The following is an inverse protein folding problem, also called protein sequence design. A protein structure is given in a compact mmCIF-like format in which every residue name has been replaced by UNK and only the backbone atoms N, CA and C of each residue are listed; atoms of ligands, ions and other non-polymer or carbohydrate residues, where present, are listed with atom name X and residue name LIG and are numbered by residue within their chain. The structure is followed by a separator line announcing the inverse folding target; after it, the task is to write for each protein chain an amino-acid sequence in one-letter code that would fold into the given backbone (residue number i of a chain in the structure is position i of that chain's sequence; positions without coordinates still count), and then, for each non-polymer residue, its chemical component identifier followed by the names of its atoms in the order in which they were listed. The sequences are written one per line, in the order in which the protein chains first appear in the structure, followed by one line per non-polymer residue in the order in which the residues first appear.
data_IF_971513806810
#
_entry.id   IF_971513806810
#
_cell.length_a   1.000
_cell.length_b   1.000
_cell.length_c   1.000
_cell.angle_alpha   90.00
_cell.angle_beta   90.00
_cell.angle_gamma   90.00
#
_symmetry.space_group_name_H-M   'P 1'
#
loop_
_entity.id
_entity.type
_entity.pdbx_description
1 polymer ?
#
# COMPACT_ATOMS: atom_id res chain seq x y z
N UNK A 1 -6.46 38.28 -2.42
CA UNK A 1 -5.87 38.70 -1.05
C UNK A 1 -5.61 36.46 -0.47
N UNK A 2 -4.75 36.21 -0.52
CA UNK A 2 -4.45 34.85 -0.01
C UNK A 2 -4.31 34.55 1.43
N UNK A 3 -4.80 33.75 2.43
CA UNK A 3 -5.30 33.10 3.93
C UNK A 3 -4.53 32.12 3.58
N UNK A 4 -3.15 32.33 3.76
CA UNK A 4 -2.26 30.85 4.45
C UNK A 4 -3.02 30.94 6.04
N UNK A 5 -3.43 29.09 6.36
CA UNK A 5 -3.79 28.82 7.47
C UNK A 5 -2.50 27.77 7.65
N UNK A 6 -1.42 28.06 8.02
CA UNK A 6 -0.84 27.27 8.97
C UNK A 6 -1.32 26.74 9.79
N UNK A 7 -1.30 25.24 10.50
CA UNK A 7 -1.68 24.61 11.60
C UNK A 7 -0.64 23.46 12.06
N UNK A 8 0.73 24.05 12.53
CA UNK A 8 0.87 23.13 14.22
C UNK A 8 0.76 21.99 14.04
N UNK A 9 1.94 21.15 14.33
CA UNK A 9 2.77 19.91 14.55
C UNK A 9 2.59 19.84 15.65
N UNK A 10 2.04 18.90 16.46
CA UNK A 10 1.78 18.16 17.73
C UNK A 10 2.24 16.83 17.63
N UNK A 11 3.53 16.53 18.31
CA UNK A 11 3.96 15.46 18.69
C UNK A 11 3.02 14.82 19.46
N UNK A 12 2.21 13.13 19.56
CA UNK A 12 1.50 12.54 19.70
C UNK A 12 2.09 11.26 19.85
N UNK A 13 2.71 10.73 21.28
CA UNK A 13 3.37 9.37 21.53
C UNK A 13 2.41 8.86 21.73
N UNK A 14 1.77 7.21 20.78
CA UNK A 14 0.66 6.82 20.62
C UNK A 14 1.84 5.12 20.97
N UNK A 15 1.64 4.53 22.11
CA UNK A 15 1.97 3.23 22.24
C UNK A 15 1.49 1.90 21.33
N UNK A 16 2.19 1.70 20.54
CA UNK A 16 1.84 0.45 19.69
C UNK A 16 1.36 -1.03 20.67
N UNK A 17 0.61 -1.54 20.88
CA UNK A 17 0.99 -3.01 21.08
C UNK A 17 -0.25 -3.60 20.30
N UNK A 18 0.03 -4.46 19.46
CA UNK A 18 -1.14 -5.11 18.51
C UNK A 18 0.00 -6.45 18.04
N UNK A 19 -0.13 -7.34 18.73
CA UNK A 19 0.01 -8.76 17.86
C UNK A 19 -0.88 -9.24 17.06
N UNK A 20 0.24 -10.01 16.01
CA UNK A 20 -0.93 -11.26 15.09
C UNK A 20 -1.05 -10.73 13.48
N UNK A 21 0.15 -10.62 12.71
CA UNK A 21 -0.13 -10.92 11.23
C UNK A 21 1.31 -11.72 10.91
N UNK A 22 1.07 -13.00 10.01
CA UNK A 22 1.71 -13.40 9.60
C UNK A 22 2.96 -13.60 8.71
N UNK A 23 4.04 -14.50 9.33
CA UNK A 23 5.47 -13.74 9.12
C UNK A 23 5.51 -14.07 7.43
N UNK A 24 5.15 -13.47 6.48
CA UNK A 24 6.22 -13.37 5.12
C UNK A 24 7.71 -12.45 5.85
N UNK A 25 8.58 -13.40 5.56
CA UNK A 25 9.91 -13.57 6.30
C UNK A 25 10.27 -11.47 5.27
N UNK A 26 9.97 -10.68 6.09
CA UNK A 26 10.37 -9.00 5.80
C UNK A 26 11.85 -9.78 5.68
N UNK A 27 12.49 -9.35 3.77
CA UNK A 27 13.72 -8.93 3.25
C UNK A 27 13.62 -7.87 3.97
N UNK A 28 14.00 -7.59 5.61
CA UNK A 28 14.86 -6.32 5.75
C UNK A 28 15.72 -5.50 4.72
N UNK A 29 15.24 -5.28 3.68
CA UNK A 29 16.32 -3.88 2.93
C UNK A 29 16.75 -3.34 4.11
N UNK A 30 18.07 -3.34 3.84
CA UNK A 30 18.80 -2.33 4.99
C UNK A 30 19.08 -1.17 3.92
N UNK A 31 17.84 -0.19 4.58
CA UNK A 31 17.69 0.79 3.41
C UNK A 31 18.08 1.99 4.83
N UNK A 32 19.56 3.32 3.91
CA UNK A 32 20.13 3.78 4.99
C UNK A 32 18.56 4.95 5.38
N UNK A 33 18.64 5.10 6.20
CA UNK A 33 17.54 6.01 6.92
C UNK A 33 17.62 7.33 6.40
N UNK A 34 18.31 7.78 5.25
CA UNK A 34 18.15 9.23 4.72
C UNK A 34 17.02 8.66 3.61
N UNK A 35 17.33 7.83 2.99
CA UNK A 35 16.09 6.89 2.11
C UNK A 35 15.12 6.25 2.23
N UNK A 36 14.66 5.91 3.86
CA UNK A 36 13.91 5.28 4.73
C UNK A 36 12.01 5.37 4.23
N UNK A 37 12.31 6.98 4.10
CA UNK A 37 11.37 7.86 3.79
C UNK A 37 10.76 7.35 2.42
N UNK A 38 11.13 7.13 1.87
CA UNK A 38 10.88 6.85 0.43
C UNK A 38 10.34 5.92 0.24
N UNK A 39 10.63 4.73 1.25
CA UNK A 39 10.13 3.34 1.82
C UNK A 39 8.97 3.38 2.82
N UNK A 40 9.07 4.32 2.99
CA UNK A 40 7.63 4.36 3.63
C UNK A 40 6.08 4.34 3.21
N UNK A 41 5.69 3.06 3.73
CA UNK A 41 4.43 2.80 2.81
C UNK A 41 2.71 3.72 3.24
N UNK A 42 2.31 4.52 1.98
CA UNK A 42 1.53 5.15 2.35
C UNK A 42 0.29 5.18 2.89
N UNK A 43 0.04 5.57 3.69
CA UNK A 43 -1.25 5.44 4.57
C UNK A 43 -2.20 5.17 4.17
N UNK A 44 -2.70 5.68 2.34
CA UNK A 44 -3.87 4.79 2.51
C UNK A 44 -3.46 3.51 1.39
N UNK A 45 -2.62 2.86 1.41
CA UNK A 45 -1.99 1.49 1.25
C UNK A 45 -2.57 0.83 2.40
N UNK A 46 -2.18 1.12 3.24
CA UNK A 46 -2.95 0.37 4.67
C UNK A 46 -3.77 0.12 4.79
N UNK A 47 -4.91 1.35 4.84
CA UNK A 47 -6.18 1.12 4.77
C UNK A 47 -6.66 0.22 3.47
N UNK A 48 -6.59 0.64 2.67
CA UNK A 48 -6.98 -0.42 1.06
C UNK A 48 -6.38 -1.89 1.01
N UNK A 49 -5.44 -2.20 2.50
CA UNK A 49 -4.75 -3.66 2.28
C UNK A 49 -5.53 -4.29 3.47
N UNK A 50 -5.91 -3.57 4.57
CA UNK A 50 -6.93 -3.72 5.74
C UNK A 50 -8.44 -4.34 5.01
N UNK A 51 -8.97 -3.75 3.79
CA UNK A 51 -10.17 -4.15 3.04
C UNK A 51 -10.27 -5.71 2.80
N UNK A 52 -11.61 -6.06 3.08
CA UNK A 52 -11.66 -7.42 2.54
C UNK A 52 -11.53 -7.73 1.03
N UNK A 53 -10.96 -8.75 0.51
CA UNK A 53 -10.51 -9.23 -0.55
C UNK A 53 -11.51 -8.68 -1.94
N UNK A 54 -11.57 -8.46 -2.88
CA UNK A 54 -12.55 -7.88 -3.99
C UNK A 54 -12.83 -9.07 -4.63
N UNK A 55 -14.35 -9.01 -4.67
CA UNK A 55 -15.81 -10.27 -5.19
C UNK A 55 -14.56 -10.98 -6.45
N UNK A 56 -15.09 -11.78 -6.81
CA UNK A 56 -14.83 -12.96 -8.03
C UNK A 56 -15.21 -12.16 -9.21
N UNK A 57 -16.27 -11.75 -8.75
CA UNK A 57 -16.27 -10.98 -10.33
C UNK A 57 -15.83 -9.62 -10.66
N UNK A 58 -15.71 -9.35 -9.54
CA UNK A 58 -14.57 -8.12 -9.60
C UNK A 58 -13.31 -7.98 -10.11
N UNK A 59 -12.51 -9.17 -9.34
CA UNK A 59 -11.46 -10.06 -10.01
C UNK A 59 -11.19 -9.93 -11.45
N UNK A 60 -12.37 -11.26 -12.23
CA UNK A 60 -12.40 -11.43 -13.62
C UNK A 60 -12.62 -9.86 -14.53
N UNK A 61 -13.59 -9.30 -14.02
CA UNK A 61 -13.35 -7.52 -14.40
C UNK A 61 -12.08 -7.09 -14.78
N UNK A 62 -11.46 -6.88 -13.47
CA UNK A 62 -9.97 -5.99 -13.70
C UNK A 62 -9.00 -7.26 -13.75
N UNK A 63 -9.27 -8.44 -14.49
CA UNK A 63 -8.56 -9.46 -15.10
C UNK A 63 -7.41 -9.00 -16.52
N UNK A 64 -6.72 -10.09 -16.72
CA UNK A 64 -6.12 -10.15 -18.04
C UNK A 64 -7.04 -9.40 -19.04
N UNK A 65 -6.52 -8.53 -19.90
CA UNK A 65 -7.15 -8.57 -21.29
C UNK A 65 -6.70 -9.34 -22.30
N UNK A 66 -7.51 -10.50 -22.71
CA UNK A 66 -8.01 -11.45 -23.57
C UNK A 66 -7.21 -10.69 -25.12
N UNK A 67 -7.52 -9.66 -25.49
CA UNK A 67 -7.27 -8.90 -26.74
C UNK A 67 -6.39 -7.93 -26.48
N UNK A 68 -6.03 -7.13 -25.14
CA UNK A 68 -4.76 -6.64 -25.07
C UNK A 68 -4.20 -7.12 -24.58
N UNK A 69 -2.97 -7.79 -25.62
CA UNK A 69 -1.99 -8.99 -25.09
C UNK A 69 -1.12 -8.80 -26.01
N UNK A 70 0.25 -9.57 -25.64
CA UNK A 70 1.53 -9.92 -26.87
C UNK A 70 0.89 -11.55 -27.21
N UNK A 71 1.10 -11.68 -28.41
CA UNK A 71 0.63 -13.05 -29.52
C UNK A 71 1.14 -14.02 -29.11
N UNK A 72 2.24 -13.76 -27.87
CA UNK A 72 3.26 -15.30 -26.46
C UNK A 72 2.87 -15.41 -25.36
N UNK A 73 1.70 -14.36 -25.18
CA UNK A 73 1.15 -14.83 -24.05
C UNK A 73 -0.25 -15.28 -23.92
N UNK A 74 -0.78 -16.05 -23.15
CA UNK A 74 -2.23 -16.35 -23.31
C UNK A 74 -3.15 -16.04 -21.86
N UNK A 75 -4.30 -15.96 -21.68
CA UNK A 75 -5.05 -15.85 -20.83
C UNK A 75 -5.99 -17.14 -20.45
N UNK A 76 -5.85 -17.75 -19.11
CA UNK A 76 -6.15 -19.06 -19.20
C UNK A 76 -7.66 -19.15 -18.44
#
# INVERSE_FOLDING_TARGET
GVKSVARESGAGTGVGVGLGGGATAALKAVVPREIAQDFSRPARLDVLLDMPAASKEAQIHNGWNGEDRSLNIFVK
#
